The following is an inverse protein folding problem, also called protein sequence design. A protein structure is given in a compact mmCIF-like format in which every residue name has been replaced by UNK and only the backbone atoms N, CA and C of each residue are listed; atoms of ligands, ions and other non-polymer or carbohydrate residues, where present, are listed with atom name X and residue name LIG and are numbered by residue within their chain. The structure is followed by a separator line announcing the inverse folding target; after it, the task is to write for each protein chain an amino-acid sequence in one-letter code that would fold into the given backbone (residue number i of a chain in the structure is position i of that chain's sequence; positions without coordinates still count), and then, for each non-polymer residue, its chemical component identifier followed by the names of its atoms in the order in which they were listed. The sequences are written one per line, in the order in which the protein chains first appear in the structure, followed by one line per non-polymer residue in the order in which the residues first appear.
data_IF_036591962125
#
_entry.id   IF_036591962125
#
_cell.length_a   1.000
_cell.length_b   1.000
_cell.length_c   1.000
_cell.angle_alpha   90.00
_cell.angle_beta   90.00
_cell.angle_gamma   90.00
#
_symmetry.space_group_name_H-M   'P 1'
#
loop_
_entity.id
_entity.type
_entity.pdbx_description
1 polymer ?
#
# COMPACT_ATOMS: atom_id res chain seq x y z
N UNK A 1 -32.37 -23.40 14.08
CA UNK A 1 -31.75 -22.57 14.89
C UNK A 1 -30.05 -23.16 14.81
N UNK A 2 -29.30 -22.45 14.15
CA UNK A 2 -27.98 -22.46 13.37
C UNK A 2 -27.19 -21.78 14.90
N UNK A 3 -26.49 -23.33 15.62
CA UNK A 3 -25.30 -22.87 16.32
C UNK A 3 -24.29 -22.76 15.70
N UNK A 4 -24.10 -21.23 15.88
CA UNK A 4 -22.81 -20.94 15.09
C UNK A 4 -21.90 -20.94 16.29
N UNK A 5 -20.86 -22.65 16.36
CA UNK A 5 -20.11 -22.52 17.08
C UNK A 5 -19.00 -21.76 16.69
N UNK A 6 -18.34 -21.00 17.35
CA UNK A 6 -17.33 -19.94 17.89
C UNK A 6 -16.27 -20.76 17.64
N UNK A 7 -15.44 -20.61 16.54
CA UNK A 7 -14.10 -21.82 16.65
C UNK A 7 -13.07 -20.77 17.51
N UNK A 8 -12.70 -21.33 18.63
CA UNK A 8 -11.85 -20.69 19.22
C UNK A 8 -11.18 -19.60 19.46
N UNK A 9 -11.35 -18.49 20.30
CA UNK A 9 -10.80 -16.95 20.31
C UNK A 9 -9.14 -17.49 20.57
N UNK A 10 -8.44 -17.55 19.58
CA UNK A 10 -7.14 -17.83 19.95
C UNK A 10 -6.21 -16.52 20.83
N UNK A 11 -6.88 -15.88 21.29
CA UNK A 11 -6.48 -14.90 22.62
C UNK A 11 -5.09 -15.73 23.18
N UNK A 12 -4.84 -17.01 23.54
CA UNK A 12 -3.84 -17.79 24.04
C UNK A 12 -2.64 -17.86 23.16
N UNK A 13 -2.71 -17.81 21.70
CA UNK A 13 -1.46 -17.57 20.89
C UNK A 13 -0.87 -16.53 21.04
N UNK A 14 0.09 -16.16 21.81
CA UNK A 14 1.39 -15.52 21.51
C UNK A 14 1.78 -14.76 20.87
N UNK A 15 1.90 -15.67 19.25
CA UNK A 15 2.50 -14.83 18.15
C UNK A 15 1.53 -14.19 17.38
N UNK A 16 0.34 -14.54 17.38
CA UNK A 16 -0.74 -14.38 16.77
C UNK A 16 -1.14 -12.74 17.23
N UNK A 17 -0.86 -12.45 18.51
CA UNK A 17 -1.30 -11.64 19.58
C UNK A 17 0.25 -10.50 19.10
N UNK A 18 1.20 -10.75 18.72
CA UNK A 18 2.17 -9.92 18.45
C UNK A 18 2.08 -9.66 17.37
N UNK A 19 1.69 -10.41 16.48
CA UNK A 19 1.36 -10.11 14.75
C UNK A 19 0.15 -8.70 14.74
N UNK A 20 -0.56 -9.16 15.11
CA UNK A 20 -1.55 -8.44 15.79
C UNK A 20 -1.12 -6.74 16.07
N UNK A 21 -0.97 -7.06 17.05
CA UNK A 21 -0.74 -6.00 17.90
C UNK A 21 0.54 -4.66 17.02
N UNK A 22 1.75 -5.53 16.25
CA UNK A 22 2.37 -5.07 15.46
C UNK A 22 1.46 -4.42 13.99
N UNK A 23 0.85 -5.14 13.56
CA UNK A 23 0.16 -4.53 12.06
C UNK A 23 -0.64 -3.14 12.74
N UNK A 24 -1.53 -3.58 14.11
CA UNK A 24 -2.04 -2.21 14.67
C UNK A 24 -1.05 -1.20 15.12
N UNK A 25 0.27 -1.11 15.23
CA UNK A 25 1.21 -0.55 15.48
C UNK A 25 1.51 0.61 14.30
N UNK A 26 1.71 -0.46 13.20
CA UNK A 26 2.04 -0.10 11.97
C UNK A 26 0.99 0.82 11.47
N UNK A 27 -0.46 0.27 11.73
CA UNK A 27 -1.28 1.11 10.85
C UNK A 27 -1.40 2.51 11.43
N UNK A 28 -1.41 2.28 13.09
CA UNK A 28 -1.80 3.87 13.77
C UNK A 28 -0.15 4.39 13.14
N UNK A 29 1.00 4.13 13.24
CA UNK A 29 2.13 4.99 12.67
C UNK A 29 2.01 5.89 11.75
N UNK A 30 1.20 4.87 10.42
CA UNK A 30 1.56 5.02 8.87
C UNK A 30 0.65 6.16 8.90
N UNK A 31 -0.64 5.73 9.54
CA UNK A 31 -2.17 6.99 9.37
C UNK A 31 -1.71 7.92 9.95
N UNK A 32 -1.38 7.93 11.36
CA UNK A 32 -0.67 9.45 11.84
C UNK A 32 0.82 10.31 10.53
N UNK A 33 1.51 9.49 10.57
CA UNK A 33 2.34 9.81 9.81
C UNK A 33 2.16 10.42 7.90
N UNK A 34 1.24 9.66 7.44
CA UNK A 34 1.13 10.00 6.39
C UNK A 34 -0.32 11.48 6.28
N UNK A 35 -1.24 11.28 7.01
CA UNK A 35 -1.94 12.37 7.17
C UNK A 35 -1.06 13.78 7.76
N UNK A 36 0.10 13.32 8.45
CA UNK A 36 0.93 14.70 9.01
C UNK A 36 1.66 15.34 7.77
N UNK A 37 1.83 14.37 6.82
CA UNK A 37 2.81 14.57 5.64
C UNK A 37 1.11 15.75 4.81
N UNK A 38 0.43 14.93 4.73
CA UNK A 38 -0.40 15.52 3.47
C UNK A 38 -1.29 16.82 4.45
N UNK A 39 -0.96 17.02 5.76
CA UNK A 39 -1.54 17.95 6.27
C UNK A 39 -0.55 19.04 5.91
N UNK A 40 0.56 19.30 6.03
CA UNK A 40 2.01 19.93 6.05
C UNK A 40 1.82 19.73 4.50
N UNK A 41 1.92 18.73 3.02
CA UNK A 41 1.71 19.35 2.02
C UNK A 41 0.53 20.50 1.40
N UNK A 42 -0.60 19.77 2.27
CA UNK A 42 -1.89 21.05 1.72
C UNK A 42 -1.35 22.26 2.33
N UNK A 43 -1.38 22.58 3.55
CA UNK A 43 -0.77 23.82 3.99
C UNK A 43 0.41 24.59 3.54
N UNK A 44 0.97 24.06 2.40
CA UNK A 44 2.30 24.09 1.72
C UNK A 44 1.88 25.02 0.48
N UNK A 45 0.65 24.06 -0.13
CA UNK A 45 0.12 24.61 -1.50
C UNK A 45 -0.98 25.80 -1.36
N UNK A 46 -1.43 25.77 -0.06
CA UNK A 46 -2.23 27.22 0.17
C UNK A 46 -1.83 27.96 0.25
N UNK A 47 -0.53 28.34 0.99
CA UNK A 47 0.32 29.36 1.34
C UNK A 47 1.05 30.19 0.21
N UNK A 48 1.54 28.85 -0.94
CA UNK A 48 2.28 29.49 -1.93
C UNK A 48 1.62 28.83 -3.80
N UNK A 49 1.32 29.46 -4.00
CA UNK A 49 0.55 28.95 -5.61
C UNK A 49 1.15 27.85 -6.51
N UNK A 50 2.43 29.16 -6.57
CA UNK A 50 3.37 27.87 -7.45
C UNK A 50 3.75 26.64 -6.67
N UNK A 51 3.49 26.53 -5.17
CA UNK A 51 3.85 25.04 -4.68
C UNK A 51 3.01 24.13 -5.41
N UNK A 52 1.16 24.80 -5.55
CA UNK A 52 0.45 23.70 -6.74
C UNK A 52 1.02 23.28 -7.55
N UNK A 53 1.73 23.79 -8.78
CA UNK A 53 2.90 23.20 -9.61
C UNK A 53 3.71 22.65 -9.45
N UNK A 54 4.51 21.92 -8.50
CA UNK A 54 5.29 21.52 -7.81
C UNK A 54 4.80 19.92 -8.17
N UNK A 55 5.67 19.80 -9.01
CA UNK A 55 5.43 17.83 -9.58
C UNK A 55 5.91 17.67 -8.62
N UNK A 56 6.93 17.04 -7.47
CA UNK A 56 7.21 16.75 -6.09
C UNK A 56 6.18 16.37 -5.37
N UNK A 57 5.04 17.85 -4.63
CA UNK A 57 4.21 18.20 -3.75
C UNK A 57 3.12 16.52 -4.44
N UNK A 58 3.15 16.69 -5.96
CA UNK A 58 1.82 15.77 -6.73
C UNK A 58 2.42 14.64 -6.25
N UNK A 59 3.68 13.94 -6.35
CA UNK A 59 4.31 12.94 -6.20
C UNK A 59 3.83 12.10 -4.52
N UNK A 60 4.13 13.46 -3.78
CA UNK A 60 3.78 12.94 -2.24
C UNK A 60 2.91 12.91 -1.68
N UNK A 61 1.69 13.76 -2.68
CA UNK A 61 0.20 13.67 -2.33
C UNK A 61 0.11 12.53 -3.00
N UNK A 62 0.26 12.14 -3.99
CA UNK A 62 -0.26 10.32 -4.62
C UNK A 62 0.15 9.34 -3.95
N UNK A 63 1.57 9.03 -3.22
CA UNK A 63 1.94 8.64 -2.27
C UNK A 63 1.41 8.41 -1.17
N UNK A 64 1.10 9.36 -0.52
CA UNK A 64 0.08 9.23 0.73
C UNK A 64 -1.37 8.50 0.53
N UNK A 65 -2.03 9.30 -0.84
CA UNK A 65 -3.53 8.29 -1.05
C UNK A 65 -3.09 6.93 -0.76
N UNK A 66 -2.10 6.22 -1.56
CA UNK A 66 -1.50 5.18 -1.67
C UNK A 66 -1.43 4.47 -1.04
N UNK A 67 -0.67 5.00 0.07
CA UNK A 67 -0.42 4.15 1.48
C UNK A 67 -1.90 4.55 2.10
N UNK A 68 -2.38 5.22 2.15
CA UNK A 68 -4.05 4.87 3.00
C UNK A 68 -4.78 3.82 2.53
N UNK A 69 -4.53 3.63 1.08
CA UNK A 69 -5.21 2.45 0.32
C UNK A 69 -4.78 1.25 0.55
N UNK A 70 -2.87 0.95 0.81
CA UNK A 70 -2.36 0.16 1.38
C UNK A 70 -3.05 -0.42 2.69
N UNK A 71 -3.49 0.64 3.62
CA UNK A 71 -3.65 0.54 4.97
C UNK A 71 -5.09 -0.04 5.00
N UNK A 72 -6.36 0.20 4.60
CA UNK A 72 -7.44 -0.19 4.52
C UNK A 72 -7.24 -2.09 5.05
N UNK A 73 -6.79 -3.04 3.99
CA UNK A 73 -6.57 -4.32 4.53
C UNK A 73 -5.73 -4.49 5.80
N UNK A 74 -5.57 -3.84 6.27
CA UNK A 74 -4.64 -4.15 7.72
C UNK A 74 -5.55 -4.39 8.55
N UNK A 75 -6.66 -3.71 9.34
CA UNK A 75 -7.80 -4.02 10.45
C UNK A 75 -8.61 -5.30 9.74
N UNK A 76 -8.92 -5.70 8.28
CA UNK A 76 -9.30 -6.73 7.85
C UNK A 76 -8.34 -7.57 8.28
N UNK A 77 -7.41 -7.76 8.14
CA UNK A 77 -6.68 -8.88 8.15
C UNK A 77 -6.33 -9.34 9.55
N UNK A 78 -6.27 -8.20 10.61
CA UNK A 78 -6.06 -8.39 12.09
C UNK A 78 -7.99 -9.32 12.54
N UNK A 79 -8.67 -8.60 12.23
CA UNK A 79 -9.48 -9.20 11.99
C UNK A 79 -9.99 -10.83 12.33
N UNK A 80 -10.03 -10.79 10.71
CA UNK A 80 -9.45 -11.79 9.96
C UNK A 80 -8.59 -13.68 10.70
N UNK A 81 -7.75 -12.63 11.44
CA UNK A 81 -6.62 -13.19 12.50
C UNK A 81 -7.20 -13.61 13.86
N UNK A 82 -8.01 -12.70 14.14
CA UNK A 82 -8.45 -13.14 15.78
C UNK A 82 -9.93 -13.51 15.65
N UNK A 83 -10.83 -13.96 14.74
CA UNK A 83 -12.00 -14.82 14.08
C UNK A 83 -11.31 -16.13 13.91
N UNK A 84 -10.44 -16.40 13.33
CA UNK A 84 -9.98 -17.25 12.37
C UNK A 84 -10.88 -17.78 10.87
N UNK A 85 -11.87 -16.65 10.87
CA UNK A 85 -12.67 -16.96 9.94
C UNK A 85 -13.28 -15.68 8.91
N UNK A 86 -13.22 -15.95 7.96
CA UNK A 86 -13.53 -14.40 7.05
C UNK A 86 -15.18 -14.14 6.73
N UNK A 87 -15.38 -12.59 7.46
CA UNK A 87 -17.15 -12.80 7.80
C UNK A 87 -17.42 -11.34 6.35
N UNK A 88 -16.63 -10.82 5.32
CA UNK A 88 -16.90 -10.25 4.68
C UNK A 88 -17.19 -11.18 3.13
N UNK A 89 -17.48 -11.83 3.06
CA UNK A 89 -17.90 -13.08 1.99
C UNK A 89 -16.66 -13.00 1.19
N UNK A 90 -16.20 -13.65 0.27
CA UNK A 90 -15.16 -14.05 -1.29
C UNK A 90 -15.07 -12.75 -1.79
N UNK A 91 -15.65 -12.44 -1.85
CA UNK A 91 -15.90 -10.63 -3.32
C UNK A 91 -14.83 -9.39 -2.42
N UNK A 92 -15.14 -9.63 -0.98
CA UNK A 92 -14.52 -8.50 -0.31
C UNK A 92 -13.21 -8.82 -0.27
N UNK A 93 -12.43 -10.15 0.24
CA UNK A 93 -11.75 -10.94 0.02
C UNK A 93 -10.65 -10.97 -0.84
N UNK A 94 -11.28 -10.94 -1.89
CA UNK A 94 -10.60 -10.63 -3.28
C UNK A 94 -9.87 -9.34 -3.10
N UNK A 95 -11.12 -8.76 -2.89
CA UNK A 95 -11.26 -7.00 -3.16
C UNK A 95 -9.90 -6.45 -2.62
N UNK A 96 -9.94 -6.99 -0.79
CA UNK A 96 -8.80 -6.25 0.22
C UNK A 96 -7.32 -7.15 -0.38
N UNK A 97 -7.42 -7.79 -0.91
CA UNK A 97 -5.96 -8.72 -1.35
C UNK A 97 -5.49 -7.94 -2.68
N UNK A 98 -6.52 -7.49 -3.26
CA UNK A 98 -6.18 -6.75 -4.32
C UNK A 98 -5.63 -5.26 -4.50
N UNK A 99 -6.33 -4.62 -3.07
CA UNK A 99 -5.93 -3.40 -3.36
C UNK A 99 -4.44 -3.29 -2.10
N UNK A 100 -4.44 -4.28 -1.15
CA UNK A 100 -2.98 -4.37 -0.62
C UNK A 100 -1.90 -4.73 -1.54
N UNK A 101 -2.28 -5.18 -2.68
CA UNK A 101 -0.73 -5.52 -3.86
C UNK A 101 -0.85 -4.84 -4.59
N UNK A 102 -2.27 -3.51 -5.27
CA UNK A 102 -1.76 -2.72 -6.03
C UNK A 102 -1.50 -1.49 -5.49
N UNK A 103 -1.46 -1.19 -4.04
CA UNK A 103 -0.78 -0.29 -3.32
C UNK A 103 0.45 -0.65 -3.16
N UNK A 104 1.07 -1.61 -2.86
CA UNK A 104 3.07 -1.93 -3.13
C UNK A 104 3.04 -1.82 -3.97
N UNK A 105 2.47 -2.03 -5.29
CA UNK A 105 3.23 -2.01 -6.26
C UNK A 105 2.72 -0.17 -6.87
N UNK A 106 2.03 0.20 -6.98
CA UNK A 106 1.71 1.55 -6.81
C UNK A 106 2.36 2.34 -5.76
N UNK A 107 3.35 2.41 -4.54
CA UNK A 107 3.98 2.96 -3.78
C UNK A 107 5.00 3.03 -4.72
N UNK A 108 5.44 1.90 -5.06
CA UNK A 108 6.69 1.83 -5.43
C UNK A 108 7.12 1.92 -6.80
N UNK A 109 6.21 2.32 -7.76
CA UNK A 109 6.48 3.22 -8.92
C UNK A 109 6.61 4.43 -8.50
N UNK A 110 5.53 4.84 -7.73
CA UNK A 110 5.52 6.75 -7.38
C UNK A 110 6.93 6.84 -6.81
N UNK A 111 7.52 6.08 -5.70
CA UNK A 111 9.03 6.12 -5.32
C UNK A 111 9.29 6.09 -6.42
N UNK A 112 9.74 5.27 -7.66
CA UNK A 112 11.10 5.36 -8.33
C UNK A 112 10.87 6.58 -9.39
N UNK A 113 9.57 6.71 -10.26
CA UNK A 113 9.05 7.85 -10.56
C UNK A 113 9.58 9.25 -10.28
N UNK A 114 9.74 9.46 -8.58
CA UNK A 114 10.29 10.99 -7.67
C UNK A 114 11.56 10.51 -7.70
N UNK A 115 12.04 9.28 -7.31
CA UNK A 115 14.09 9.19 -7.73
C UNK A 115 13.78 9.54 -9.09
N UNK A 116 14.17 9.30 -9.75
CA UNK A 116 13.93 9.44 -11.11
C UNK A 116 13.99 10.99 -11.61
N UNK A 117 12.86 11.94 -11.39
CA UNK A 117 13.10 13.23 -11.73
C UNK A 117 13.78 13.75 -10.92
N UNK A 118 14.41 13.58 -9.41
CA UNK A 118 15.22 14.51 -8.49
C UNK A 118 16.38 13.83 -9.19
N UNK A 119 16.76 12.61 -9.55
CA UNK A 119 18.26 12.62 -10.04
C UNK A 119 17.62 12.99 -11.47
N UNK A 120 17.27 13.17 -12.39
CA UNK A 120 17.22 13.77 -13.39
C UNK A 120 17.55 15.35 -13.64
N UNK A 121 16.79 16.25 -12.66
CA UNK A 121 16.65 17.33 -12.38
C UNK A 121 18.35 17.40 -11.81
N UNK A 122 19.01 16.46 -11.28
CA UNK A 122 20.46 16.68 -10.97
C UNK A 122 21.60 16.63 -11.83
N UNK A 123 21.48 15.28 -12.78
CA UNK A 123 22.40 14.77 -13.24
C UNK A 123 22.19 15.72 -14.27
N UNK A 124 21.01 16.13 -15.16
CA UNK A 124 20.68 15.93 -16.51
C UNK A 124 19.67 17.17 -16.86
N UNK A 125 20.10 18.39 -16.59
CA UNK A 125 19.26 19.57 -16.20
C UNK A 125 18.73 19.76 -18.12
N UNK A 126 18.97 18.65 -19.12
CA UNK A 126 18.53 19.49 -20.24
C UNK A 126 18.49 17.94 -21.51
N UNK A 127 18.91 17.08 -21.23
CA UNK A 127 19.19 15.43 -22.61
C UNK A 127 18.54 14.12 -21.89
N UNK A 128 18.68 13.47 -20.66
CA UNK A 128 19.10 12.27 -20.66
C UNK A 128 18.26 11.22 -19.66
N UNK A 129 16.74 11.99 -19.22
CA UNK A 129 15.66 11.31 -18.84
C UNK A 129 15.03 10.18 -19.11
N UNK A 130 15.43 10.34 -20.17
CA UNK A 130 14.75 8.71 -21.01
C UNK A 130 15.16 7.63 -21.02
N UNK A 131 16.71 7.43 -20.78
CA UNK A 131 17.33 6.07 -20.47
C UNK A 131 17.27 5.80 -19.43
N UNK A 132 17.04 6.64 -18.24
CA UNK A 132 16.69 5.97 -17.12
C UNK A 132 15.66 5.47 -16.47
N UNK A 133 14.39 6.41 -17.12
CA UNK A 133 12.77 5.99 -16.88
C UNK A 133 12.65 4.54 -17.32
N UNK A 134 13.78 3.81 -18.90
CA UNK A 134 13.46 2.84 -19.61
C UNK A 134 14.15 1.51 -18.22
N UNK A 135 15.00 2.05 -17.53
CA UNK A 135 15.90 0.73 -16.72
C UNK A 135 14.63 0.94 -15.32
N UNK A 136 14.58 1.89 -14.73
CA UNK A 136 13.34 1.60 -14.27
C UNK A 136 12.13 0.96 -14.58
N UNK A 137 11.24 1.08 -15.74
CA UNK A 137 10.01 0.84 -16.01
C UNK A 137 10.38 -0.51 -16.08
N UNK A 138 11.55 -1.07 -16.77
CA UNK A 138 11.82 -2.49 -16.97
C UNK A 138 12.14 -3.55 -15.33
N UNK A 139 12.74 -2.87 -14.57
CA UNK A 139 13.02 -3.17 -12.92
C UNK A 139 11.54 -3.40 -12.35
N UNK A 140 10.92 -2.21 -12.58
CA UNK A 140 9.01 -2.37 -11.92
C UNK A 140 8.13 -3.00 -12.80
N UNK A 141 8.18 -3.02 -13.47
CA UNK A 141 7.52 -4.28 -14.81
C UNK A 141 7.79 -5.73 -14.05
N UNK A 142 9.44 -6.14 -14.27
CA UNK A 142 9.90 -7.13 -13.68
C UNK A 142 9.64 -7.94 -12.31
N UNK A 143 9.54 -6.43 -11.48
CA UNK A 143 8.57 -6.96 -9.94
C UNK A 143 7.43 -7.15 -10.08
N UNK A 144 6.58 -6.25 -10.77
CA UNK A 144 5.01 -6.62 -10.93
C UNK A 144 4.84 -7.78 -11.49
N UNK A 145 5.50 -7.78 -12.99
CA UNK A 145 4.92 -9.41 -13.65
C UNK A 145 5.74 -10.53 -12.64
N UNK A 146 6.58 -10.42 -11.77
CA UNK A 146 7.26 -11.53 -10.64
C UNK A 146 6.06 -11.86 -9.24
N UNK A 147 5.76 -10.50 -9.13
CA UNK A 147 4.66 -10.01 -7.97
C UNK A 147 3.07 -10.76 -8.67
N UNK A 148 2.69 -10.83 -9.55
CA UNK A 148 1.68 -11.16 -10.48
C UNK A 148 1.87 -12.66 -10.73
N UNK A 149 2.56 -13.15 -11.25
CA UNK A 149 3.20 -14.49 -11.16
C UNK A 149 3.11 -15.26 -10.13
N UNK A 150 3.28 -15.11 -8.69
CA UNK A 150 3.31 -15.45 -7.77
C UNK A 150 2.05 -15.25 -7.00
N UNK A 151 1.06 -14.03 -7.16
CA UNK A 151 -0.26 -14.18 -6.74
C UNK A 151 -1.35 -14.66 -7.57
N UNK A 152 -0.92 -14.93 -8.73
CA UNK A 152 -1.81 -15.98 -9.81
C UNK A 152 -2.45 -16.76 -8.87
N UNK A 153 -1.90 -18.01 -8.39
CA UNK A 153 -2.32 -19.17 -7.42
C UNK A 153 -3.22 -18.62 -5.86
N UNK A 154 -3.49 -17.71 -5.70
CA UNK A 154 -3.38 -17.03 -4.47
C UNK A 154 -4.91 -16.15 -4.82
N UNK A 155 -5.00 -15.54 -6.02
CA UNK A 155 -6.20 -15.21 -6.57
C UNK A 155 -7.38 -16.30 -6.79
N UNK A 156 -6.79 -16.84 -8.06
CA UNK A 156 -7.33 -18.16 -8.11
C UNK A 156 -7.95 -19.42 -7.31
N UNK A 157 -6.69 -19.30 -5.94
CA UNK A 157 -7.35 -20.63 -4.93
C UNK A 157 -7.83 -19.74 -3.84
N UNK A 158 -8.06 -18.53 -3.88
CA UNK A 158 -8.47 -17.96 -2.82
C UNK A 158 -10.24 -17.77 -2.98
N UNK A 159 -10.40 -19.24 -2.47
CA UNK A 159 -11.70 -19.23 -2.42
C UNK A 159 -12.27 -18.83 -0.84
N UNK A 160 -13.11 -18.25 -0.22
CA UNK A 160 -13.43 -18.30 1.25
C UNK A 160 -13.55 -19.93 1.43
N UNK A 161 -13.16 -20.08 3.04
CA UNK A 161 -13.55 -21.61 3.89
C UNK A 161 -15.18 -20.71 4.01
#
# INVERSE_FOLDING_TARGET
MVHYVLPYTNHTNVPLMAIAAFYALLFMIGTCGNAAILSVVHYVRHQDLRAKHNMTLAYICILCIVDFLSMLPLPMTIIDQLLGFWMFGTFACKLFRLLEHIGKIFSTFILVAFSLDRYCAVCHPLRLTMRSQKIVTLMLSSMFGLTCLMLSPILIFAHSK
#
